data_IF_889105837649
#
_entry.id   IF_889105837649
#
_cell.length_a   1.000
_cell.length_b   1.000
_cell.length_c   1.000
_cell.angle_alpha   90.00
_cell.angle_beta   90.00
_cell.angle_gamma   90.00
#
_symmetry.space_group_name_H-M   'P 1'
#
loop_
_entity.id
_entity.type
_entity.pdbx_description
1 polymer ?
#
# COMPACT_ATOMS: atom_id res chain seq x y z
N UNK A 1 -15.60 14.59 -0.61
CA UNK A 1 -15.55 15.10 0.58
C UNK A 1 -16.39 14.90 1.62
N UNK A 2 -15.43 14.15 2.65
CA UNK A 2 -16.36 14.30 4.17
C UNK A 2 -16.34 15.47 4.58
N UNK A 3 -17.77 15.81 5.02
CA UNK A 3 -18.16 17.12 5.06
C UNK A 3 -17.30 18.22 6.53
N UNK A 4 -16.12 17.81 6.84
CA UNK A 4 -15.67 18.84 7.57
C UNK A 4 -13.74 18.65 7.46
N UNK A 5 -13.27 17.64 6.36
CA UNK A 5 -11.96 17.43 6.18
C UNK A 5 -11.86 16.86 4.83
N UNK A 6 -10.77 17.97 4.09
CA UNK A 6 -10.33 17.63 2.96
C UNK A 6 -9.64 16.62 2.85
N UNK A 7 -9.61 15.48 1.74
CA UNK A 7 -8.86 14.31 1.52
C UNK A 7 -8.33 14.23 0.64
N UNK A 8 -6.83 14.16 0.37
CA UNK A 8 -5.47 14.44 -0.75
C UNK A 8 -5.67 13.33 -1.42
N UNK A 9 -5.62 12.86 -2.44
CA UNK A 9 -5.24 11.14 -2.82
C UNK A 9 -4.11 11.36 -3.82
N UNK A 10 -3.40 10.84 -3.31
CA UNK A 10 -1.82 10.88 -4.11
C UNK A 10 -1.35 9.65 -5.16
N UNK A 11 -1.49 9.76 -5.84
CA UNK A 11 -0.79 8.67 -6.66
C UNK A 11 0.72 8.82 -7.12
N UNK A 12 1.87 8.68 -6.70
CA UNK A 12 2.78 8.83 -7.26
C UNK A 12 3.45 7.82 -8.74
N UNK A 13 3.98 8.83 -9.55
CA UNK A 13 4.38 8.78 -10.46
C UNK A 13 6.10 8.48 -10.67
N UNK A 14 6.18 8.80 -9.33
CA UNK A 14 8.02 8.14 -9.40
C UNK A 14 8.53 6.68 -9.57
N UNK A 15 9.34 6.77 -9.82
CA UNK A 15 10.15 5.04 -9.55
C UNK A 15 9.30 4.87 -7.97
N UNK A 16 9.54 2.96 -8.00
CA UNK A 16 8.59 2.66 -6.48
C UNK A 16 9.80 2.99 -5.39
N UNK A 17 11.30 2.92 -5.32
CA UNK A 17 11.88 2.99 -4.53
C UNK A 17 12.03 4.62 -4.53
N UNK A 18 11.43 5.33 -4.84
CA UNK A 18 11.26 6.93 -4.82
C UNK A 18 10.34 7.61 -4.23
N UNK A 19 9.23 6.77 -4.17
CA UNK A 19 7.71 6.62 -3.51
C UNK A 19 7.66 7.73 -2.49
N UNK A 20 8.75 8.07 -1.64
CA UNK A 20 8.39 8.82 -0.21
C UNK A 20 9.03 10.03 -1.20
N UNK A 21 10.09 10.48 -1.83
CA UNK A 21 9.97 12.13 -2.94
C UNK A 21 8.76 12.37 -3.22
N UNK A 22 7.95 12.01 -3.49
CA UNK A 22 6.44 12.34 -3.72
C UNK A 22 5.27 12.74 -2.59
N UNK A 23 5.35 12.22 -1.78
CA UNK A 23 4.65 12.13 -0.07
C UNK A 23 5.16 13.02 0.38
N UNK A 24 6.68 13.00 0.38
CA UNK A 24 7.70 14.38 1.36
C UNK A 24 6.77 15.47 0.42
N UNK A 25 6.87 15.82 -0.55
CA UNK A 25 6.47 17.03 -1.40
C UNK A 25 5.05 17.04 -0.90
N UNK A 26 4.10 16.47 -1.30
CA UNK A 26 2.66 16.50 -0.62
C UNK A 26 2.29 16.62 0.73
N UNK A 27 3.25 16.13 1.82
CA UNK A 27 2.80 16.47 3.51
C UNK A 27 3.45 17.51 3.47
N UNK A 28 4.52 18.19 2.72
CA UNK A 28 4.61 19.62 2.77
C UNK A 28 4.25 20.83 2.73
N UNK A 29 3.55 20.44 0.93
CA UNK A 29 2.74 21.64 0.79
C UNK A 29 1.39 21.32 1.29
N UNK A 30 0.76 20.39 1.67
CA UNK A 30 -0.70 20.22 2.22
C UNK A 30 -0.53 20.22 3.69
N UNK A 31 0.92 20.37 4.29
CA UNK A 31 1.08 20.22 6.01
C UNK A 31 0.40 19.40 6.57
N UNK A 32 0.49 17.70 6.08
CA UNK A 32 -0.02 16.97 6.72
C UNK A 32 0.77 16.23 7.92
N UNK A 33 -0.26 15.62 8.84
CA UNK A 33 1.27 15.23 10.27
C UNK A 33 1.05 13.45 9.39
N UNK A 34 1.87 12.81 10.32
CA UNK A 34 2.90 11.88 10.00
C UNK A 34 1.33 10.34 9.85
N UNK A 35 0.51 10.93 11.38
CA UNK A 35 -0.53 10.26 11.66
C UNK A 35 -1.44 10.57 10.84
N UNK A 36 -1.84 11.40 10.11
CA UNK A 36 -2.92 11.52 9.18
C UNK A 36 -2.81 11.02 7.42
N UNK A 37 -1.54 10.53 7.50
CA UNK A 37 -1.23 9.51 6.15
C UNK A 37 -1.36 7.61 6.36
N UNK A 38 -2.06 7.52 5.31
CA UNK A 38 -2.84 6.36 4.63
C UNK A 38 -2.10 5.82 3.47
N UNK A 39 -1.54 4.93 3.58
CA UNK A 39 -0.65 4.33 2.37
C UNK A 39 -1.55 2.73 1.94
N UNK A 40 -1.88 2.84 0.93
CA UNK A 40 -2.17 1.47 0.40
C UNK A 40 -1.21 1.06 -0.50
N UNK A 41 -0.55 -0.48 -0.38
CA UNK A 41 0.40 -0.70 -0.78
C UNK A 41 -0.35 -2.71 -1.20
N UNK A 42 1.10 -3.35 -2.31
CA UNK A 42 0.59 -4.47 -2.18
C UNK A 42 1.73 -5.11 -1.03
N UNK A 43 1.34 -6.33 -1.17
CA UNK A 43 1.97 -7.21 0.14
C UNK A 43 1.96 -8.60 -0.60
N UNK A 44 3.18 -8.90 -0.71
CA UNK A 44 3.55 -10.48 -1.20
C UNK A 44 3.71 -11.09 -0.11
N UNK A 45 3.61 -10.99 1.11
CA UNK A 45 3.66 -11.72 2.30
C UNK A 45 2.27 -11.59 3.04
N UNK A 46 1.13 -11.45 2.47
CA UNK A 46 -0.27 -11.70 3.24
C UNK A 46 -0.84 -12.23 1.77
N UNK A 47 -1.61 -13.07 1.78
CA UNK A 47 -2.45 -14.30 0.68
C UNK A 47 -3.44 -12.98 0.02
N UNK A 48 -3.33 -13.40 -1.08
CA UNK A 48 -4.61 -12.55 -2.04
C UNK A 48 -6.28 -12.96 -1.21
N UNK A 49 -6.53 -11.89 -1.62
CA UNK A 49 -7.82 -11.77 -0.69
C UNK A 49 -7.92 -11.18 0.64
N UNK A 50 -6.98 -10.96 1.24
CA UNK A 50 -6.67 -10.92 2.59
C UNK A 50 -6.16 -9.28 2.39
N UNK A 51 -6.41 -8.61 3.32
CA UNK A 51 -5.77 -7.14 3.52
C UNK A 51 -5.48 -7.25 5.47
N UNK A 52 -4.26 -7.06 5.39
CA UNK A 52 -3.68 -6.43 6.95
C UNK A 52 -3.51 -5.05 7.58
N UNK A 53 -3.55 -3.90 8.19
CA UNK A 53 -3.45 -2.92 9.13
C UNK A 53 -2.43 -3.08 9.59
N UNK A 54 -1.32 -1.94 9.65
CA UNK A 54 0.21 -1.78 10.22
C UNK A 54 0.11 -0.34 10.41
N UNK A 55 0.56 -0.07 11.99
CA UNK A 55 0.75 1.48 11.96
C UNK A 55 2.53 0.97 12.64
N UNK A 56 3.33 1.99 12.74
CA UNK A 56 4.55 2.23 13.07
C UNK A 56 5.36 1.00 12.62
N UNK A 57 5.03 0.31 11.73
CA UNK A 57 5.73 -0.77 11.34
C UNK A 57 6.73 -0.96 10.06
N UNK A 58 7.94 -1.74 10.59
CA UNK A 58 9.11 -1.28 9.71
C UNK A 58 8.69 -1.61 7.77
N UNK A 59 9.60 -1.42 6.78
CA UNK A 59 9.28 -1.72 5.69
C UNK A 59 8.88 -3.29 5.15
N UNK A 60 9.14 -4.03 5.56
CA UNK A 60 9.65 -5.50 5.42
C UNK A 60 10.26 -5.59 4.31
N UNK A 61 11.02 -5.07 3.74
CA UNK A 61 11.32 -4.98 2.05
C UNK A 61 10.69 -4.13 1.26
N UNK A 62 9.85 -4.01 1.23
CA UNK A 62 8.95 -3.19 0.60
C UNK A 62 9.78 -1.91 0.36
N UNK A 63 10.52 -1.77 -1.47
CA UNK A 63 10.73 -0.59 -1.77
C UNK A 63 10.40 0.93 -1.36
N UNK A 64 8.83 0.74 -1.86
CA UNK A 64 8.18 1.49 -2.10
C UNK A 64 8.12 2.57 -0.24
N UNK A 65 7.52 1.21 0.61
CA UNK A 65 7.34 1.87 1.79
C UNK A 65 8.44 1.93 2.59
N UNK A 66 10.17 1.85 2.16
CA UNK A 66 11.11 2.45 3.05
C UNK A 66 11.57 3.91 2.42
N UNK A 67 11.41 4.13 1.13
CA UNK A 67 11.13 4.89 0.38
C UNK A 67 10.61 6.43 1.29
N UNK A 68 9.11 5.89 2.04
CA UNK A 68 8.59 6.85 2.28
C UNK A 68 9.39 7.15 3.98
N UNK A 69 9.86 5.88 4.45
CA UNK A 69 10.24 6.37 5.97
C UNK A 69 11.31 6.92 5.79
N UNK A 70 12.21 6.65 5.05
CA UNK A 70 13.46 7.66 4.93
C UNK A 70 13.21 8.64 4.68
N UNK A 71 12.60 9.11 3.65
CA UNK A 71 12.27 11.03 3.51
C UNK A 71 11.46 11.79 4.36
N UNK A 72 10.46 10.87 4.96
CA UNK A 72 9.86 11.31 5.97
C UNK A 72 10.34 11.15 7.57
N UNK A 73 11.83 10.76 7.63
CA UNK A 73 12.28 9.65 8.60
C UNK A 73 10.82 9.62 9.89
N UNK A 74 9.64 9.31 9.59
CA UNK A 74 9.03 8.92 10.54
C UNK A 74 7.83 7.36 9.79
N UNK A 75 7.93 6.72 10.71
CA UNK A 75 6.79 5.76 10.61
C UNK A 75 5.31 5.36 11.06
N UNK A 76 4.99 6.54 11.69
CA UNK A 76 3.62 6.75 11.95
C UNK A 76 2.44 7.11 11.42
N UNK A 77 3.15 6.59 10.23
CA UNK A 77 1.30 6.38 9.47
C UNK A 77 1.00 4.79 8.94
N UNK A 78 -0.09 5.08 9.08
CA UNK A 78 -1.23 3.75 8.67
C UNK A 78 -1.18 3.36 7.59
N UNK A 79 -0.51 1.71 7.02
CA UNK A 79 -0.66 1.50 6.12
C UNK A 79 -1.98 0.24 5.81
N UNK A 80 -2.42 -0.04 4.75
CA UNK A 80 -3.54 -1.03 4.05
C UNK A 80 -2.79 -1.39 3.44
N UNK A 81 -2.31 -3.27 3.92
CA UNK A 81 -2.02 -3.94 3.03
C UNK A 81 -2.18 -4.87 2.28
N UNK A 82 -2.42 -4.88 0.92
CA UNK A 82 -3.57 -5.48 -0.25
C UNK A 82 -2.46 -7.05 -0.19
N UNK A 83 -2.95 -8.16 -0.04
CA UNK A 83 -2.25 -9.33 -0.06
C UNK A 83 -2.02 -9.65 -1.58
N UNK A 84 -0.95 -10.34 -2.57
CA UNK A 84 -0.97 -10.50 -3.22
C UNK A 84 -0.33 -12.05 -3.90
N UNK A 85 -0.02 -12.59 -3.07
CA UNK A 85 0.06 -13.80 -2.33
C UNK A 85 -1.04 -15.00 -2.99
N UNK A 86 -0.88 -15.06 -4.10
CA UNK A 86 -1.80 -16.56 -4.85
C UNK A 86 -1.57 -17.95 -3.81
N UNK A 87 -0.64 -18.03 -3.61
CA UNK A 87 -0.43 -19.20 -3.00
C UNK A 87 -0.20 -20.26 -4.18
N UNK A 88 -0.32 -19.87 -5.01
CA UNK A 88 -0.41 -21.25 -6.46
C UNK A 88 1.08 -21.51 -6.82
N UNK A 89 1.24 -23.07 -6.54
CA UNK A 89 2.17 -23.68 -7.39
C UNK A 89 3.16 -22.67 -8.44
N UNK A 90 2.02 -22.26 -9.41
CA UNK A 90 2.63 -21.72 -10.27
C UNK A 90 3.81 -20.39 -9.68
N UNK A 91 3.09 -19.65 -9.10
CA UNK A 91 3.53 -18.53 -8.26
C UNK A 91 4.64 -18.66 -7.66
N UNK A 92 4.52 -19.68 -6.77
CA UNK A 92 5.75 -20.18 -5.85
C UNK A 92 6.99 -20.77 -6.54
N UNK A 93 7.20 -21.21 -7.80
CA UNK A 93 7.61 -21.73 -9.01
C UNK A 93 8.48 -20.66 -9.83
N UNK A 94 7.39 -19.40 -10.10
CA UNK A 94 8.18 -18.25 -10.49
C UNK A 94 8.48 -17.20 -9.82
N UNK A 95 8.23 -17.33 -8.76
CA UNK A 95 9.18 -16.60 -7.52
C UNK A 95 10.58 -17.15 -7.47
N UNK A 96 10.62 -18.17 -7.34
CA UNK A 96 11.77 -19.50 -7.30
C UNK A 96 12.52 -18.93 -8.62
N UNK A 97 11.92 -19.17 -9.77
CA UNK A 97 12.86 -18.70 -10.77
C UNK A 97 13.47 -17.35 -11.09
N UNK A 98 11.98 -16.51 -10.90
CA UNK A 98 12.78 -15.44 -11.74
C UNK A 98 12.49 -14.15 -10.93
N UNK A 99 12.57 -14.68 -9.27
CA UNK A 99 12.77 -13.64 -8.15
C UNK A 99 11.46 -13.26 -8.03
N UNK A 100 11.10 -12.61 -6.70
CA UNK A 100 10.11 -12.01 -6.24
C UNK A 100 9.64 -10.78 -6.94
N UNK A 101 10.36 -9.83 -7.16
CA UNK A 101 10.57 -8.05 -8.10
C UNK A 101 9.64 -8.42 -9.04
N UNK A 102 10.16 -9.65 -10.20
CA UNK A 102 9.86 -9.67 -10.96
C UNK A 102 8.76 -10.00 -11.64
N UNK A 103 7.88 -11.46 -10.43
CA UNK A 103 6.87 -11.74 -10.41
C UNK A 103 5.48 -10.93 -9.63
N UNK A 104 5.95 -9.65 -9.05
CA UNK A 104 5.22 -8.64 -8.45
C UNK A 104 5.04 -7.69 -9.49
N UNK A 105 5.60 -7.88 -10.53
CA UNK A 105 5.29 -6.66 -11.71
C UNK A 105 4.38 -7.61 -12.96
N UNK A 106 4.08 -8.56 -12.69
CA UNK A 106 3.55 -9.27 -13.87
C UNK A 106 1.53 -8.79 -13.46
N UNK A 107 1.33 -9.12 -14.62
CA UNK A 107 -0.72 -9.10 -14.62
C UNK A 107 -1.21 -9.76 -13.79
N UNK A 108 -2.32 -9.68 -13.37
CA UNK A 108 -2.81 -10.90 -12.17
C UNK A 108 -3.60 -11.85 -13.53
N UNK A 109 -4.08 -12.41 -12.86
CA UNK A 109 -4.45 -13.76 -13.85
C UNK A 109 -6.24 -13.44 -14.13
N UNK A 110 -7.28 -13.97 -15.03
CA UNK A 110 -8.47 -13.83 -14.70
C UNK A 110 -8.90 -14.70 -13.37
N UNK A 111 -8.27 -15.24 -12.94
CA UNK A 111 -9.30 -15.82 -11.32
C UNK A 111 -8.77 -14.76 -10.81
N UNK A 112 -7.58 -14.25 -10.33
CA UNK A 112 -7.01 -13.80 -9.51
C UNK A 112 -8.05 -11.92 -9.16
N UNK A 113 -8.25 -11.46 -10.61
CA UNK A 113 -9.01 -10.24 -11.04
C UNK A 113 -9.76 -10.51 -10.16
N UNK A 114 -10.90 -10.41 -9.90
CA UNK A 114 -12.46 -10.38 -9.42
C UNK A 114 -11.40 -10.79 -7.36
N UNK A 115 -10.94 -11.56 -7.42
CA UNK A 115 -10.56 -11.21 -5.61
C UNK A 115 -9.70 -9.74 -5.27
N UNK A 116 -9.07 -9.41 -6.15
CA UNK A 116 -8.12 -8.07 -6.27
C UNK A 116 -9.33 -7.51 -6.10
N UNK A 117 -9.85 -6.98 -7.19
CA UNK A 117 -11.49 -6.28 -7.02
C UNK A 117 -12.12 -6.09 -5.70
N UNK A 118 -12.10 -7.08 -5.13
CA UNK A 118 -12.88 -7.18 -3.98
C UNK A 118 -12.27 -6.78 -2.78
N UNK A 119 -10.59 -7.20 -2.68
CA UNK A 119 -9.88 -6.42 -1.63
C UNK A 119 -9.85 -5.02 -2.03
N UNK A 120 -9.78 -4.25 -3.15
CA UNK A 120 -9.61 -2.83 -3.55
C UNK A 120 -11.28 -2.51 -2.57
N UNK A 121 -12.13 -3.16 -3.05
CA UNK A 121 -13.56 -2.43 -2.59
C UNK A 121 -13.45 -2.36 -1.21
N UNK A 122 -12.87 -3.69 -0.39
CA UNK A 122 -12.76 -3.69 1.18
C UNK A 122 -11.79 -2.78 1.78
N UNK A 123 -10.83 -2.78 1.19
CA UNK A 123 -9.75 -1.74 1.73
C UNK A 123 -10.38 -0.19 1.20
N UNK A 124 -11.37 0.34 0.74
CA UNK A 124 -11.80 1.84 0.20
C UNK A 124 -12.87 1.49 1.64
N UNK A 125 -13.41 0.75 2.18
CA UNK A 125 -14.64 0.55 3.34
C UNK A 125 -13.83 0.91 4.11
N UNK A 126 -12.06 0.02 4.85
CA UNK A 126 -11.93 0.38 6.04
C UNK A 126 -11.31 1.45 5.70
N UNK A 127 -10.89 2.80 4.87
CA UNK A 127 -10.16 3.67 4.86
C UNK A 127 -11.31 4.56 4.90
N UNK A 128 -12.20 4.58 4.38
CA UNK A 128 -13.64 5.17 4.62
C UNK A 128 -13.85 5.52 6.88
N UNK A 129 -14.01 3.95 7.33
CA UNK A 129 -13.91 3.44 8.55
C UNK A 129 -13.33 4.45 9.68
N UNK A 130 -11.24 4.49 9.10
CA UNK A 130 -10.37 4.88 9.65
C UNK A 130 -11.05 6.75 9.98
N UNK A 131 -11.28 6.96 8.42
CA UNK A 131 -11.69 8.09 8.32
C UNK A 131 -12.91 8.72 9.48
N UNK A 132 -13.80 8.44 9.30
CA UNK A 132 -14.95 8.45 10.37
C UNK A 132 -14.41 8.37 11.26
N UNK A 133 -13.96 7.36 12.18
CA UNK A 133 -13.60 7.11 13.42
C UNK A 133 -12.22 8.37 14.23
N UNK A 134 -11.80 8.60 13.48
CA UNK A 134 -10.85 9.67 13.72
C UNK A 134 -10.90 11.30 13.92
N UNK A 135 -12.26 11.26 14.05
CA UNK A 135 -13.04 12.43 14.50
C UNK A 135 -13.10 12.75 15.03
#
# INVERSE_FOLDING_TARGET
IFAENEVILLKPQTFMNESGKAVKAAVHYFKIKPEDIYVVQDEADVDLGKIKISQEANSAGHKGIQSIIDELKNKKFTRFRVGINSKDPLYEAAVKKEGLESVVLKNFTNEEIPVIKESIQATIELIISYLTKNK
#
